data_IF_868595079286
#
_entry.id   IF_868595079286
#
_cell.length_a   1.000
_cell.length_b   1.000
_cell.length_c   1.000
_cell.angle_alpha   90.00
_cell.angle_beta   90.00
_cell.angle_gamma   90.00
#
_symmetry.space_group_name_H-M   'P 1'
#
loop_
_entity.id
_entity.type
_entity.pdbx_description
1 polymer ?
#
# COMPACT_ATOMS: atom_id res chain seq x y z
N UNK A 1 -12.75 21.36 -4.17
CA UNK A 1 -12.06 21.26 -4.89
C UNK A 1 -10.81 20.86 -4.63
N UNK A 2 -9.82 22.00 -3.79
CA UNK A 2 -8.69 21.43 -3.40
C UNK A 2 -8.09 20.31 -2.78
N UNK A 3 -8.95 20.37 -1.64
CA UNK A 3 -8.45 18.70 -1.38
C UNK A 3 -9.17 17.68 -1.96
N UNK A 4 -9.82 17.95 -2.72
CA UNK A 4 -9.72 16.24 -3.88
C UNK A 4 -8.60 16.07 -4.70
N UNK A 5 -8.14 17.54 -4.82
CA UNK A 5 -6.77 17.28 -6.20
C UNK A 5 -5.75 17.30 -5.22
N UNK A 6 -5.71 17.76 -4.00
CA UNK A 6 -4.41 17.04 -3.20
C UNK A 6 -4.40 15.63 -3.00
N UNK A 7 -5.35 14.97 -2.32
CA UNK A 7 -5.52 13.70 -2.34
C UNK A 7 -5.06 13.20 -3.88
N UNK A 8 -5.47 13.50 -4.96
CA UNK A 8 -5.25 12.98 -5.97
C UNK A 8 -3.44 13.10 -6.40
N UNK A 9 -2.94 14.02 -6.21
CA UNK A 9 -1.37 14.27 -6.19
C UNK A 9 -0.83 13.53 -4.86
N UNK A 10 -1.21 13.57 -3.56
CA UNK A 10 -0.71 12.44 -2.72
C UNK A 10 -0.95 10.77 -3.12
N UNK A 11 -1.76 10.40 -4.10
CA UNK A 11 -2.22 9.27 -4.48
C UNK A 11 -1.24 8.51 -5.63
N UNK A 12 -1.14 9.96 -6.52
CA UNK A 12 0.05 9.54 -7.94
C UNK A 12 1.54 9.55 -7.02
N UNK A 13 1.81 10.56 -6.48
CA UNK A 13 3.04 10.13 -5.75
C UNK A 13 3.27 8.80 -5.38
N UNK A 14 2.29 8.21 -4.41
CA UNK A 14 2.05 7.13 -4.05
C UNK A 14 2.40 5.52 -4.68
N UNK A 15 1.61 5.60 -5.73
CA UNK A 15 1.61 4.65 -6.89
C UNK A 15 3.15 5.23 -7.35
N UNK A 16 3.74 5.83 -7.48
CA UNK A 16 5.22 5.94 -8.49
C UNK A 16 6.40 5.49 -6.93
N UNK A 17 6.16 6.46 -6.12
CA UNK A 17 7.22 6.18 -4.68
C UNK A 17 7.37 4.44 -4.57
N UNK A 18 5.96 3.93 -3.90
CA UNK A 18 6.40 2.84 -2.95
C UNK A 18 6.32 1.74 -4.58
N UNK A 19 6.17 1.44 -5.63
CA UNK A 19 7.19 0.39 -6.43
C UNK A 19 7.70 0.92 -6.67
N UNK A 20 8.70 2.34 -6.97
CA UNK A 20 10.16 2.57 -7.40
C UNK A 20 11.38 2.51 -6.14
N UNK A 21 10.78 2.47 -4.86
CA UNK A 21 12.07 3.19 -4.02
C UNK A 21 11.10 1.90 -2.61
N UNK A 22 11.80 1.35 -2.12
CA UNK A 22 11.25 -0.14 -0.97
C UNK A 22 11.87 0.72 -0.03
N UNK A 23 11.74 1.99 0.54
CA UNK A 23 12.51 2.59 1.89
C UNK A 23 12.30 2.23 2.99
N UNK A 24 12.58 1.01 3.70
CA UNK A 24 13.44 0.54 4.58
C UNK A 24 13.67 2.11 5.67
N UNK A 25 12.54 2.76 5.87
CA UNK A 25 13.47 3.87 7.47
C UNK A 25 13.63 2.80 8.83
N UNK A 26 14.78 2.59 9.02
CA UNK A 26 14.86 1.90 10.43
C UNK A 26 14.65 2.92 11.56
N UNK A 27 13.93 3.27 11.40
CA UNK A 27 13.25 4.24 12.90
C UNK A 27 13.29 3.28 14.32
N UNK A 28 13.67 3.79 15.17
CA UNK A 28 14.53 2.95 16.61
C UNK A 28 13.02 2.94 17.36
N UNK A 29 11.93 3.16 17.03
CA UNK A 29 10.98 3.26 18.11
C UNK A 29 9.41 2.27 17.62
N UNK A 30 8.90 2.77 16.27
CA UNK A 30 8.35 1.69 15.68
C UNK A 30 8.89 1.51 14.13
N UNK A 31 8.70 0.29 13.76
CA UNK A 31 8.92 -0.62 12.36
C UNK A 31 7.54 0.52 11.48
N UNK A 32 7.78 1.47 11.18
CA UNK A 32 6.64 2.46 10.33
C UNK A 32 7.44 2.25 9.30
N UNK A 33 7.06 1.86 8.06
CA UNK A 33 7.75 1.77 6.71
C UNK A 33 7.57 2.98 5.86
N UNK A 34 8.47 3.65 4.99
CA UNK A 34 8.34 5.07 4.73
C UNK A 34 7.31 5.29 3.66
N UNK A 35 6.41 4.22 3.29
CA UNK A 35 5.44 4.45 2.39
C UNK A 35 3.95 4.68 3.19
N UNK A 36 4.14 4.28 4.73
CA UNK A 36 3.21 4.48 5.25
C UNK A 36 2.85 6.01 5.75
N UNK A 37 4.09 7.08 5.68
CA UNK A 37 4.07 8.51 6.08
C UNK A 37 3.19 9.18 5.08
N UNK A 38 3.41 8.94 3.62
CA UNK A 38 2.74 8.96 2.42
C UNK A 38 1.31 8.93 2.56
N UNK A 39 1.13 7.61 2.59
CA UNK A 39 -0.31 6.25 2.81
C UNK A 39 -0.81 7.26 4.03
N UNK A 40 -0.23 7.73 5.28
CA UNK A 40 -0.88 8.03 6.46
C UNK A 40 -1.65 9.30 6.07
N UNK A 41 -0.62 10.37 5.45
CA UNK A 41 -0.97 11.66 5.15
C UNK A 41 -2.30 12.26 4.10
N UNK A 42 -2.12 10.80 3.07
CA UNK A 42 -3.37 10.59 2.50
C UNK A 42 -5.08 10.59 3.24
N UNK A 43 -4.78 9.59 4.18
CA UNK A 43 -5.70 9.03 4.84
C UNK A 43 -5.97 10.26 5.51
N UNK A 44 -5.43 11.53 6.77
CA UNK A 44 -5.81 12.15 6.70
C UNK A 44 -6.59 13.62 5.78
N UNK A 45 -5.94 13.54 4.64
CA UNK A 45 -6.63 14.73 3.70
C UNK A 45 -8.05 13.84 3.45
N UNK A 46 -7.87 12.35 2.85
CA UNK A 46 -9.05 12.00 2.33
C UNK A 46 -10.81 12.54 3.33
N UNK A 47 -10.11 11.68 5.06
CA UNK A 47 -11.04 11.91 5.94
C UNK A 47 -11.14 13.52 5.86
N UNK A 48 -10.76 14.32 5.75
CA UNK A 48 -10.89 15.58 5.89
C UNK A 48 -11.97 15.89 4.88
N UNK A 49 -11.85 15.78 3.84
CA UNK A 49 -12.36 15.86 2.27
C UNK A 49 -13.84 14.90 3.02
N UNK A 50 -13.90 13.60 3.58
CA UNK A 50 -15.33 13.15 3.64
C UNK A 50 -16.07 13.73 4.73
N UNK A 51 -14.92 14.38 5.27
CA UNK A 51 -15.94 15.12 6.61
C UNK A 51 -16.35 16.72 5.71
N UNK A 52 -15.79 17.07 5.04
CA UNK A 52 -16.27 19.07 4.38
C UNK A 52 -17.59 18.27 3.42
N UNK A 53 -17.41 17.35 2.76
CA UNK A 53 -18.42 17.12 1.97
C UNK A 53 -19.73 16.08 2.39
N UNK A 54 -19.38 16.22 3.43
CA UNK A 54 -20.54 14.95 4.11
C UNK A 54 -21.53 14.77 3.74
N UNK A 55 -22.04 15.72 2.58
CA UNK A 55 -23.42 15.80 2.88
C UNK A 55 -23.94 15.09 1.49
N UNK A 56 -23.18 15.65 0.70
CA UNK A 56 -23.20 14.65 -0.94
C UNK A 56 -22.27 13.28 -0.89
N UNK A 57 -21.34 13.56 0.12
CA UNK A 57 -21.10 11.88 0.05
C UNK A 57 -21.42 10.67 0.81
N UNK A 58 -22.31 11.04 1.56
CA UNK A 58 -23.57 10.52 2.31
C UNK A 58 -24.73 9.17 1.76
N UNK A 59 -24.68 9.81 0.57
CA UNK A 59 -25.13 8.78 -0.65
C UNK A 59 -24.54 7.84 -1.15
N UNK A 60 -23.30 8.61 -1.76
CA UNK A 60 -22.27 7.45 -2.77
C UNK A 60 -21.80 6.94 -1.26
N UNK A 61 -21.34 6.74 -0.68
CA UNK A 61 -21.35 5.64 0.56
C UNK A 61 -22.55 4.82 1.06
N UNK A 62 -23.51 5.00 0.96
CA UNK A 62 -24.75 4.55 0.99
C UNK A 62 -25.08 3.29 -0.06
N UNK A 63 -24.70 3.67 -0.79
CA UNK A 63 -24.87 3.21 -2.33
C UNK A 63 -23.65 1.80 -2.40
N UNK A 64 -22.36 2.34 -2.33
CA UNK A 64 -21.11 1.55 -2.14
C UNK A 64 -21.49 0.17 -1.55
N UNK A 65 -22.22 0.29 0.02
CA UNK A 65 -22.17 -0.55 0.91
C UNK A 65 -23.50 -1.86 0.40
N UNK A 66 -23.98 -1.03 -0.27
CA UNK A 66 -25.42 -1.86 -1.05
C UNK A 66 -25.27 -2.80 -2.12
N UNK A 67 -24.19 -2.38 -2.48
CA UNK A 67 -23.69 -3.05 -4.01
C UNK A 67 -22.78 -5.05 -3.87
N UNK A 68 -23.67 -5.37 -4.02
CA UNK A 68 -23.14 -7.17 -4.33
C UNK A 68 -21.25 -6.97 -4.24
N UNK A 69 -20.96 -6.90 -5.29
CA UNK A 69 -19.46 -6.96 -5.51
C UNK A 69 -18.61 -6.14 -4.37
N UNK A 70 -19.15 -5.01 -4.09
CA UNK A 70 -18.53 -4.61 -2.58
C UNK A 70 -18.60 -5.17 -1.20
N UNK A 71 -19.76 -5.55 -0.99
CA UNK A 71 -20.16 -6.86 -0.04
C UNK A 71 -19.17 -7.95 -0.10
N UNK A 72 -18.62 -8.65 -1.43
CA UNK A 72 -18.32 -9.54 -1.38
C UNK A 72 -16.53 -9.34 -1.30
N UNK A 73 -15.90 -8.17 -1.78
CA UNK A 73 -14.86 -7.65 -1.38
C UNK A 73 -14.69 -7.09 -0.01
N UNK A 74 -15.62 -6.77 0.80
CA UNK A 74 -15.38 -6.55 2.20
C UNK A 74 -15.61 -7.61 2.90
N UNK A 75 -16.06 -8.74 2.64
CA UNK A 75 -15.76 -10.39 3.45
C UNK A 75 -14.28 -10.58 3.26
N UNK A 76 -13.98 -11.06 2.10
CA UNK A 76 -12.47 -10.80 2.12
C UNK A 76 -11.42 -10.20 2.24
N UNK A 77 -11.74 -8.41 2.92
CA UNK A 77 -10.64 -7.80 3.56
C UNK A 77 -10.97 -8.39 4.68
N UNK A 78 -12.56 -8.40 5.48
CA UNK A 78 -12.15 -8.92 6.79
C UNK A 78 -11.56 -10.47 7.24
N UNK A 79 -11.64 -11.64 6.28
CA UNK A 79 -11.20 -12.48 6.41
C UNK A 79 -9.56 -12.24 6.50
N UNK A 80 -8.95 -11.57 5.38
CA UNK A 80 -7.39 -10.87 5.41
C UNK A 80 -7.01 -10.74 6.92
N UNK A 81 -7.99 -9.47 7.19
CA UNK A 81 -7.55 -8.92 8.90
C UNK A 81 -7.84 -9.95 10.01
N UNK A 82 -8.58 -10.93 9.96
CA UNK A 82 -8.60 -12.63 10.76
C UNK A 82 -7.57 -12.93 10.64
N UNK A 83 -7.04 -13.27 9.44
CA UNK A 83 -5.60 -13.72 9.10
C UNK A 83 -4.72 -13.29 9.79
N UNK A 84 -4.24 -12.01 9.31
CA UNK A 84 -3.26 -11.16 9.90
C UNK A 84 -3.54 -11.46 11.61
N UNK A 85 -4.31 -10.84 11.86
CA UNK A 85 -4.81 -10.85 13.75
C UNK A 85 -3.95 -12.54 14.00
N UNK A 86 -3.93 -13.60 13.52
CA UNK A 86 -3.88 -14.72 13.82
C UNK A 86 -2.37 -14.68 13.58
N UNK A 87 -1.63 -14.36 12.32
CA UNK A 87 -0.27 -14.60 12.42
C UNK A 87 0.47 -13.60 13.23
N UNK A 88 -0.10 -12.35 13.65
CA UNK A 88 0.68 -11.66 15.17
C UNK A 88 0.85 -12.46 16.36
N UNK A 89 -0.17 -13.62 16.51
CA UNK A 89 0.08 -14.55 17.30
C UNK A 89 1.03 -15.28 17.24
N UNK A 90 1.75 -15.82 15.90
CA UNK A 90 2.10 -17.40 15.41
C UNK A 90 3.50 -16.48 15.21
N UNK A 91 4.41 -15.24 14.89
CA UNK A 91 5.08 -14.56 14.52
C UNK A 91 6.13 -14.72 15.81
N UNK A 92 7.45 -14.51 15.02
CA UNK A 92 9.04 -15.23 15.86
C UNK A 92 9.24 -13.58 16.36
N UNK A 93 9.20 -12.41 15.70
CA UNK A 93 9.17 -11.10 15.42
C UNK A 93 7.82 -11.04 15.64
N UNK A 94 7.01 -10.17 16.73
CA UNK A 94 5.65 -9.87 17.01
C UNK A 94 5.76 -8.06 16.28
N UNK A 95 7.02 -7.39 16.35
CA UNK A 95 7.04 -6.36 15.65
C UNK A 95 6.78 -6.02 14.78
N UNK A 96 7.41 -7.06 13.52
CA UNK A 96 7.32 -7.28 11.96
C UNK A 96 6.36 -7.58 11.58
N UNK A 97 5.39 -8.73 12.02
CA UNK A 97 4.08 -8.75 12.15
C UNK A 97 3.25 -7.82 12.23
N UNK A 98 3.16 -6.97 13.10
CA UNK A 98 2.38 -5.66 13.56
C UNK A 98 2.52 -4.72 12.29
N UNK A 99 4.17 -4.42 12.01
CA UNK A 99 4.07 -3.69 10.88
C UNK A 99 3.25 -4.33 9.52
N UNK A 100 3.72 -5.32 9.14
CA UNK A 100 2.92 -5.77 7.77
C UNK A 100 1.23 -5.83 8.01
N UNK A 101 0.50 -5.99 9.47
CA UNK A 101 -0.92 -6.24 9.32
C UNK A 101 -1.30 -4.25 9.26
N UNK A 102 -0.30 -3.38 10.14
CA UNK A 102 -0.74 -2.29 10.14
C UNK A 102 -1.07 -1.84 8.25
N UNK A 103 0.57 -1.88 7.68
CA UNK A 103 0.81 -1.60 6.26
C UNK A 103 -0.85 -2.03 5.64
N UNK A 104 -1.00 -3.50 5.95
CA UNK A 104 -2.07 -3.82 5.30
C UNK A 104 -3.35 -3.25 5.65
N UNK A 105 -3.85 -2.85 6.38
CA UNK A 105 -4.64 -2.04 7.14
C UNK A 105 -4.69 -0.87 6.47
N UNK A 106 -3.84 0.02 6.56
CA UNK A 106 -3.70 1.44 5.59
C UNK A 106 -4.31 1.46 4.33
N UNK A 107 -3.63 0.23 3.25
CA UNK A 107 -3.86 0.43 2.24
C UNK A 107 -5.15 0.18 2.09
N UNK A 108 -6.38 -0.69 2.88
CA UNK A 108 -7.72 -1.21 2.77
C UNK A 108 -8.45 0.31 2.82
N UNK A 109 -7.43 1.48 4.27
CA UNK A 109 -8.40 2.31 4.21
C UNK A 109 -8.57 3.10 2.88
N UNK A 110 -6.90 3.33 2.52
CA UNK A 110 -6.69 4.10 1.02
C UNK A 110 -7.88 3.44 0.11
N UNK A 111 -7.82 2.32 -0.14
CA UNK A 111 -9.04 1.50 -1.19
C UNK A 111 -10.19 2.25 -1.03
N UNK A 112 -10.80 1.98 0.28
CA UNK A 112 -11.98 2.96 0.66
C UNK A 112 -12.11 4.32 0.12
N UNK A 113 -11.35 4.78 0.53
CA UNK A 113 -10.75 6.58 0.16
C UNK A 113 -11.44 6.78 -1.61
N UNK A 114 -10.31 6.15 -1.99
CA UNK A 114 -10.14 6.13 -3.43
C UNK A 114 -11.52 5.63 -3.88
N UNK A 115 -12.22 4.49 -3.47
CA UNK A 115 -13.45 4.27 -4.10
C UNK A 115 -15.02 4.95 -3.69
N UNK A 116 -14.64 5.94 -2.51
CA UNK A 116 -15.52 7.35 -2.53
C UNK A 116 -15.47 8.61 -3.13
N UNK A 117 -13.99 8.52 -2.79
CA UNK A 117 -13.19 10.10 -3.34
C UNK A 117 -13.40 10.09 -5.08
N UNK A 118 -12.83 9.45 -5.51
CA UNK A 118 -11.80 9.07 -6.45
C UNK A 118 -12.85 9.15 -8.28
N UNK A 119 -12.94 9.77 -9.28
CA UNK A 119 -13.44 9.75 -10.22
C UNK A 119 -12.97 8.42 -10.83
N UNK A 120 -13.73 8.45 -12.30
CA UNK A 120 -13.10 6.95 -12.83
C UNK A 120 -11.86 7.08 -13.62
N UNK A 121 -12.00 8.19 -14.07
CA UNK A 121 -10.52 8.64 -15.09
C UNK A 121 -9.62 9.04 -14.13
N UNK A 122 -9.61 9.22 -12.82
CA UNK A 122 -8.26 9.37 -11.66
C UNK A 122 -8.06 7.78 -11.89
N UNK A 123 -8.98 6.90 -11.47
CA UNK A 123 -8.90 5.17 -11.32
C UNK A 123 -8.03 4.56 -12.60
N UNK A 124 -8.36 4.91 -13.53
CA UNK A 124 -7.98 4.47 -14.85
C UNK A 124 -6.73 4.49 -14.91
N UNK A 125 -6.44 6.03 -14.82
CA UNK A 125 -4.97 6.57 -15.11
C UNK A 125 -4.41 6.09 -13.94
N UNK A 126 -4.66 6.08 -12.86
CA UNK A 126 -3.91 5.82 -11.70
C UNK A 126 -3.13 4.09 -11.57
N UNK A 127 -4.59 3.08 -12.66
CA UNK A 127 -3.70 1.99 -13.76
C UNK A 127 -2.86 2.10 -14.23
N UNK A 128 -2.66 2.73 -15.33
CA UNK A 128 -1.46 2.57 -15.80
C UNK A 128 -0.32 3.62 -15.16
N UNK A 129 -0.31 4.55 -14.42
CA UNK A 129 0.29 4.71 -13.58
C UNK A 129 1.41 3.48 -13.05
N UNK A 130 0.49 3.13 -12.32
CA UNK A 130 0.87 1.81 -11.98
C UNK A 130 1.72 0.45 -12.47
N UNK A 131 1.12 0.88 -13.92
CA UNK A 131 1.33 -0.66 -14.37
C UNK A 131 2.91 0.01 -14.91
N UNK A 132 3.03 1.09 -15.57
CA UNK A 132 4.06 1.95 -15.71
C UNK A 132 5.63 1.76 -14.74
N UNK A 133 4.95 2.12 -13.55
CA UNK A 133 5.94 2.37 -12.42
C UNK A 133 6.82 1.09 -12.27
N UNK A 134 5.33 0.04 -12.20
CA UNK A 134 5.63 -1.62 -12.08
C UNK A 134 7.05 -2.07 -12.95
N UNK A 135 6.36 -1.43 -14.23
CA UNK A 135 8.00 -1.73 -15.60
C UNK A 135 8.81 -1.21 -15.24
N UNK A 136 9.01 -0.21 -14.76
CA UNK A 136 9.97 0.85 -14.72
C UNK A 136 10.98 0.17 -13.34
N UNK A 137 10.15 -0.29 -12.42
CA UNK A 137 10.92 -1.20 -11.34
C UNK A 137 11.56 -2.66 -11.77
N UNK A 138 10.98 -3.03 -12.10
CA UNK A 138 11.16 -4.65 -13.11
C UNK A 138 13.01 -4.07 -13.65
N UNK A 139 12.93 -3.07 -14.94
CA UNK A 139 13.85 -2.70 -15.56
C UNK A 139 14.97 -2.60 -14.25
N UNK A 140 14.72 -2.00 -13.44
CA UNK A 140 15.46 -0.82 -12.81
C UNK A 140 16.14 -2.51 -11.52
N UNK A 141 15.53 -3.13 -11.63
CA UNK A 141 15.83 -5.01 -11.04
C UNK A 141 16.12 -5.71 -11.80
N UNK A 142 16.30 -5.72 -12.85
CA UNK A 142 17.00 -6.85 -14.01
C UNK A 142 18.47 -5.61 -13.44
N UNK A 143 18.44 -4.59 -14.04
CA UNK A 143 20.16 -3.66 -13.87
C UNK A 143 20.52 -3.95 -12.93
N UNK A 144 19.68 -3.94 -11.63
CA UNK A 144 20.75 -4.07 -10.56
C UNK A 144 21.30 -5.48 -9.99
N UNK A 145 20.70 -6.19 -10.92
CA UNK A 145 20.89 -7.79 -10.99
C UNK A 145 21.98 -7.98 -11.76
N UNK A 146 22.15 -7.41 -13.08
CA UNK A 146 23.37 -7.60 -14.12
C UNK A 146 24.30 -7.01 -13.86
N UNK A 147 24.71 -5.76 -13.03
CA UNK A 147 25.71 -4.90 -12.89
C UNK A 147 25.72 -5.51 -11.44
N UNK A 148 26.00 -6.08 -10.65
CA UNK A 148 26.14 -6.47 -9.35
C UNK A 148 26.15 -5.36 -8.14
N UNK A 149 25.35 -4.56 -8.20
CA UNK A 149 25.17 -3.08 -7.53
C UNK A 149 23.99 -3.63 -6.14
N UNK A 150 24.28 -4.91 -6.14
CA UNK A 150 23.55 -5.29 -4.51
C UNK A 150 24.16 -5.27 -4.09
N UNK A 151 24.07 -4.55 -2.63
CA UNK A 151 25.16 -4.78 -1.72
C UNK A 151 24.36 -5.77 -0.07
N UNK A 152 23.74 -6.93 -0.67
CA UNK A 152 23.52 -7.97 0.04
C UNK A 152 23.98 -9.12 -0.74
N UNK A 153 25.13 -9.57 0.10
CA UNK A 153 25.64 -10.80 -0.14
C UNK A 153 25.65 -11.63 1.03
N UNK A 154 24.99 -12.99 0.52
CA UNK A 154 24.52 -13.65 1.31
C UNK A 154 25.61 -15.20 1.11
N UNK A 155 26.20 -15.97 2.16
CA UNK A 155 27.38 -16.83 0.97
C UNK A 155 27.01 -17.99 1.33
N UNK A 156 25.40 -18.55 1.47
CA UNK A 156 25.51 -19.84 1.57
C UNK A 156 24.21 -20.51 0.76
N UNK A 157 24.03 -19.98 -0.89
CA UNK A 157 23.54 -20.46 -1.48
C UNK A 157 23.20 -19.92 -3.09
N UNK A 158 23.45 -20.87 -3.77
CA UNK A 158 24.22 -20.77 -4.98
C UNK A 158 23.60 -20.31 -6.20
N UNK A 159 22.33 -19.74 -5.97
CA UNK A 159 21.61 -19.16 -6.71
C UNK A 159 20.74 -18.34 -6.24
N UNK A 160 20.81 -17.24 -5.01
CA UNK A 160 20.47 -16.25 -4.35
C UNK A 160 20.85 -14.97 -4.80
N UNK A 161 20.80 -14.51 -6.42
CA UNK A 161 21.01 -13.29 -6.76
C UNK A 161 19.43 -12.75 -6.80
N UNK A 162 19.27 -11.94 -6.29
CA UNK A 162 17.67 -11.47 -6.03
C UNK A 162 15.90 -12.14 -5.67
N UNK A 163 16.62 -11.46 -4.22
CA UNK A 163 15.87 -11.36 -3.03
C UNK A 163 15.05 -10.09 -2.76
N UNK A 164 15.05 -9.63 -3.70
CA UNK A 164 13.48 -8.01 -3.45
C UNK A 164 12.39 -8.97 -2.55
N UNK A 165 12.21 -9.55 -3.21
CA UNK A 165 10.49 -10.54 -3.18
C UNK A 165 10.17 -11.12 -2.28
N UNK A 166 11.29 -12.23 -1.63
CA UNK A 166 11.34 -13.08 -0.22
C UNK A 166 11.95 -13.12 0.83
N UNK A 167 11.77 -12.00 1.39
CA UNK A 167 11.60 -11.85 2.88
C UNK A 167 10.35 -11.77 4.07
N UNK A 168 9.69 -12.92 3.76
CA UNK A 168 8.58 -13.07 4.88
C UNK A 168 9.16 -14.22 5.56
N UNK A 169 10.17 -14.45 5.56
CA UNK A 169 10.86 -15.75 6.69
C UNK A 169 12.15 -14.84 6.95
N UNK A 170 12.30 -15.23 8.43
CA UNK A 170 13.12 -14.67 9.47
C UNK A 170 13.24 -13.42 9.37
N UNK A 171 12.29 -12.50 10.57
CA UNK A 171 12.77 -12.19 12.06
C UNK A 171 12.05 -12.82 12.63
#
# INVERSE_FOLDING_TARGET
>A
MWLKRLFHILMYSFFIIVPLVPIKLKNAFFPIASDSLIGGLAIVIGLAYLIYDYKNTKDEIKSLFKDKHFKILSIFILSFIILGTISITYSFSKKAAISEVLRFLEYVIIFYLIMIIADKDFVRRGFTVIYCTMIFAAIFGIFQFAFDFSSFYSPSVPLHRGKSIFHICKS
#
